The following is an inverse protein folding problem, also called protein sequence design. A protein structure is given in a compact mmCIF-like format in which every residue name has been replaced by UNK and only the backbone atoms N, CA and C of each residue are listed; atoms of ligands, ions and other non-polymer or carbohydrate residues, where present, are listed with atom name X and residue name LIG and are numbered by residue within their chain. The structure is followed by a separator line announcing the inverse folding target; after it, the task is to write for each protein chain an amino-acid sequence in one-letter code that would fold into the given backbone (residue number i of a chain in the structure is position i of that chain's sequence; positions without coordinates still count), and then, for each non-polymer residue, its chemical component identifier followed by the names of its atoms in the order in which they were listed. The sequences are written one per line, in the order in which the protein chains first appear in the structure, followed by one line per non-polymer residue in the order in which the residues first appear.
data_IF_132223833686
#
_entry.id   IF_132223833686
#
_cell.length_a   1.000
_cell.length_b   1.000
_cell.length_c   1.000
_cell.angle_alpha   90.00
_cell.angle_beta   90.00
_cell.angle_gamma   90.00
#
_symmetry.space_group_name_H-M   'P 1'
#
loop_
_entity.id
_entity.type
_entity.pdbx_description
1 polymer ?
#
# COMPACT_ATOMS: atom_id res chain seq x y z
N UNK A 1 26.38 59.37 -47.44
CA UNK A 1 26.22 58.48 -48.61
C UNK A 1 26.60 57.25 -47.82
N UNK A 2 25.60 56.32 -47.18
CA UNK A 2 25.79 54.68 -47.34
C UNK A 2 27.10 53.79 -47.06
N UNK A 3 27.41 52.75 -46.22
CA UNK A 3 26.19 52.18 -45.59
C UNK A 3 27.45 51.42 -44.46
N UNK A 4 26.42 50.95 -43.47
CA UNK A 4 26.63 49.13 -43.19
C UNK A 4 26.37 49.05 -41.37
N UNK A 5 25.49 47.96 -41.44
CA UNK A 5 25.98 47.35 -39.88
C UNK A 5 24.92 47.30 -39.09
N UNK A 6 23.94 47.72 -39.01
CA UNK A 6 23.57 47.74 -37.31
C UNK A 6 23.47 46.48 -36.83
N UNK A 7 23.30 46.39 -35.23
CA UNK A 7 24.13 45.25 -34.32
C UNK A 7 23.27 46.06 -33.13
N UNK A 8 22.85 45.68 -31.85
CA UNK A 8 22.45 45.63 -30.62
C UNK A 8 21.58 45.90 -29.94
N UNK A 9 20.38 45.42 -30.18
CA UNK A 9 19.52 45.24 -28.56
C UNK A 9 18.58 45.63 -28.62
N UNK A 10 17.00 44.51 -28.24
CA UNK A 10 15.79 44.91 -27.95
C UNK A 10 16.07 45.13 -26.19
N UNK A 11 15.18 46.16 -25.45
CA UNK A 11 14.78 46.48 -24.06
C UNK A 11 13.40 46.51 -24.48
N UNK A 12 12.14 45.91 -23.55
CA UNK A 12 11.36 46.81 -23.00
C UNK A 12 9.96 46.73 -23.50
N UNK A 13 9.19 45.95 -23.51
CA UNK A 13 7.97 45.58 -23.62
C UNK A 13 7.59 44.00 -23.11
N UNK A 14 6.74 43.81 -22.11
CA UNK A 14 6.01 42.87 -21.52
C UNK A 14 5.07 43.28 -20.28
N UNK A 15 3.62 44.44 -20.53
CA UNK A 15 3.28 44.23 -19.30
C UNK A 15 1.81 43.32 -19.79
N UNK A 16 1.80 42.11 -18.50
CA UNK A 16 1.00 41.15 -18.60
C UNK A 16 0.41 41.28 -17.15
N UNK A 17 -0.75 41.61 -17.01
CA UNK A 17 -1.41 41.16 -15.62
C UNK A 17 -0.64 40.40 -14.75
N UNK A 18 -0.88 40.97 -13.54
CA UNK A 18 -0.66 39.93 -12.05
C UNK A 18 -1.84 39.76 -11.44
N UNK A 19 -2.86 38.39 -12.03
CA UNK A 19 -3.57 38.13 -11.07
C UNK A 19 -3.02 36.53 -10.17
N UNK A 20 -3.54 36.29 -8.97
CA UNK A 20 -2.48 35.87 -8.40
C UNK A 20 -3.09 34.10 -8.08
N UNK A 21 -2.09 33.43 -8.85
CA UNK A 21 -2.18 32.02 -8.67
C UNK A 21 -1.33 31.22 -6.99
N UNK A 22 -1.69 31.70 -5.82
CA UNK A 22 -1.56 31.40 -4.38
C UNK A 22 -0.82 29.66 -4.97
N UNK A 23 0.53 29.19 -5.32
CA UNK A 23 1.30 27.67 -5.78
C UNK A 23 1.15 27.38 -4.08
N UNK A 24 0.25 26.97 -3.35
CA UNK A 24 0.14 25.95 -2.40
C UNK A 24 1.42 25.02 -2.64
N UNK A 25 2.78 24.90 -2.16
CA UNK A 25 3.62 24.07 -1.85
C UNK A 25 2.73 23.41 -0.91
N UNK A 26 2.42 22.32 -1.14
CA UNK A 26 2.71 20.78 -0.67
C UNK A 26 3.72 20.36 -0.62
N UNK A 27 4.55 21.24 0.64
CA UNK A 27 5.72 20.14 0.99
C UNK A 27 5.12 18.80 1.26
N UNK A 28 5.63 17.55 1.03
CA UNK A 28 5.80 16.62 1.50
C UNK A 28 6.57 16.68 3.21
N UNK A 29 6.12 17.02 4.23
CA UNK A 29 6.84 16.87 5.50
C UNK A 29 6.55 15.67 5.62
N UNK A 30 7.76 15.28 5.25
CA UNK A 30 8.73 14.32 6.08
C UNK A 30 9.28 14.86 6.96
N UNK A 31 8.68 15.44 8.26
CA UNK A 31 8.47 16.87 9.44
C UNK A 31 9.93 15.98 9.74
N UNK A 32 10.95 16.72 9.47
CA UNK A 32 11.86 17.07 10.03
C UNK A 32 11.65 16.29 11.12
N UNK A 33 12.29 15.50 11.77
CA UNK A 33 12.07 14.68 13.27
C UNK A 33 12.14 15.84 14.22
N UNK A 34 11.23 16.17 15.09
CA UNK A 34 11.39 17.19 16.18
C UNK A 34 12.16 17.02 17.52
N UNK A 35 12.70 17.71 18.05
CA UNK A 35 13.49 16.97 19.20
C UNK A 35 13.31 15.62 20.01
N UNK A 36 14.00 15.25 19.61
CA UNK A 36 14.52 13.54 20.85
C UNK A 36 13.26 13.31 21.45
N UNK A 37 12.53 12.24 20.75
CA UNK A 37 11.32 11.53 20.75
C UNK A 37 11.77 10.44 22.45
N UNK A 38 10.28 10.35 22.74
CA UNK A 38 10.84 9.52 24.42
C UNK A 38 10.05 8.46 23.80
N UNK A 39 10.84 7.48 24.22
CA UNK A 39 10.95 6.00 23.97
C UNK A 39 10.20 5.39 24.90
N UNK A 40 8.99 4.91 25.23
CA UNK A 40 8.00 4.28 26.26
C UNK A 40 8.40 2.67 25.61
N UNK A 41 7.77 2.17 26.87
CA UNK A 41 7.34 0.81 27.18
C UNK A 41 6.75 0.04 26.06
N UNK A 42 6.86 -1.24 26.05
CA UNK A 42 5.59 -1.80 25.16
C UNK A 42 4.20 -2.31 25.67
N UNK A 43 4.02 -1.67 26.29
CA UNK A 43 2.41 -2.22 27.63
C UNK A 43 1.27 -0.46 27.59
N UNK A 44 0.70 -1.19 28.56
CA UNK A 44 -0.67 -0.54 29.11
C UNK A 44 0.08 0.84 29.82
N UNK A 45 1.08 0.30 30.55
CA UNK A 45 1.99 1.51 31.39
C UNK A 45 2.32 2.55 30.67
N UNK A 46 3.31 2.23 29.49
CA UNK A 46 4.11 2.84 28.62
C UNK A 46 3.39 3.91 27.53
N UNK A 47 2.25 2.85 27.24
CA UNK A 47 0.56 3.83 26.66
C UNK A 47 0.54 4.96 27.40
N UNK A 48 0.22 4.63 28.75
CA UNK A 48 -0.39 5.75 29.74
C UNK A 48 0.65 6.71 29.88
N UNK A 49 1.97 6.82 29.66
CA UNK A 49 2.86 7.44 30.14
C UNK A 49 3.13 8.67 28.77
N UNK A 50 2.80 7.76 27.82
CA UNK A 50 2.64 8.98 26.29
C UNK A 50 1.75 9.72 26.20
N UNK A 51 0.42 9.21 26.60
CA UNK A 51 -0.75 10.17 26.51
C UNK A 51 -0.35 11.15 27.83
N UNK A 52 0.05 10.79 28.50
CA UNK A 52 0.25 12.03 30.10
C UNK A 52 1.31 13.09 29.34
N UNK A 53 2.23 12.43 28.68
CA UNK A 53 3.45 13.02 28.75
C UNK A 53 2.85 14.13 27.74
N UNK A 54 2.27 13.80 26.39
CA UNK A 54 2.28 14.30 25.54
C UNK A 54 3.47 14.78 24.72
N UNK A 55 3.57 15.31 23.49
CA UNK A 55 4.70 15.94 22.86
C UNK A 55 4.94 14.67 21.61
N UNK A 56 6.74 14.47 21.43
CA UNK A 56 6.69 13.79 20.32
C UNK A 56 6.74 12.00 21.24
N UNK A 57 6.42 11.41 21.19
CA UNK A 57 6.44 9.89 22.16
C UNK A 57 6.56 8.86 20.79
N UNK A 58 7.07 7.12 21.12
CA UNK A 58 7.87 6.65 20.51
C UNK A 58 7.40 5.32 21.26
N UNK A 59 7.12 4.24 20.65
CA UNK A 59 6.54 3.21 21.02
C UNK A 59 7.62 1.81 20.24
N UNK A 60 8.47 1.17 20.51
CA UNK A 60 9.69 0.62 19.77
C UNK A 60 9.77 -0.71 20.01
N UNK A 61 8.24 -1.47 19.66
CA UNK A 61 7.91 -3.02 19.80
C UNK A 61 9.23 -3.87 18.71
N UNK A 62 10.00 -4.82 19.45
CA UNK A 62 10.93 -5.51 18.90
C UNK A 62 9.68 -6.67 17.98
N UNK A 63 8.63 -7.11 18.64
CA UNK A 63 7.61 -8.24 17.90
C UNK A 63 6.41 -7.31 18.07
N UNK A 64 4.97 -8.61 17.22
CA UNK A 64 4.06 -8.64 17.25
C UNK A 64 3.48 -8.25 18.54
N UNK A 65 2.85 -6.83 19.07
CA UNK A 65 2.58 -6.19 20.90
C UNK A 65 1.28 -5.62 20.92
N UNK A 66 0.56 -6.22 21.42
CA UNK A 66 -1.08 -6.21 21.72
C UNK A 66 -0.98 -5.55 22.85
N UNK A 67 -1.70 -4.28 23.47
CA UNK A 67 -1.30 -3.65 24.57
C UNK A 67 -3.42 -3.79 24.87
N UNK A 68 -3.89 -4.81 25.29
CA UNK A 68 -5.10 -4.11 25.91
C UNK A 68 -5.90 -3.01 26.65
N UNK A 69 -6.43 -2.65 26.90
CA UNK A 69 -7.07 -1.42 27.52
C UNK A 69 -7.61 -1.92 28.93
N UNK A 70 -7.36 -1.86 30.40
CA UNK A 70 -8.27 -2.49 30.96
C UNK A 70 -8.83 -0.53 31.70
N UNK A 71 -9.21 -0.98 33.08
CA UNK A 71 -9.93 0.16 33.99
C UNK A 71 -9.37 1.33 34.37
N UNK A 72 -7.68 0.81 34.25
CA UNK A 72 -7.00 1.94 34.75
C UNK A 72 -6.55 3.10 33.30
N UNK A 73 -7.36 2.62 32.03
CA UNK A 73 -7.30 3.42 31.06
C UNK A 73 -7.61 5.19 31.14
N UNK A 74 -6.72 5.95 30.75
CA UNK A 74 -7.32 7.18 30.78
C UNK A 74 -6.65 7.90 28.99
N UNK A 75 -7.71 7.45 28.22
CA UNK A 75 -7.33 8.05 27.02
C UNK A 75 -7.25 9.60 26.11
N UNK A 76 -7.66 10.24 27.33
CA UNK A 76 -7.91 11.78 27.22
C UNK A 76 -6.45 12.24 26.78
N UNK A 77 -6.25 12.77 25.44
CA UNK A 77 -5.03 13.61 24.68
C UNK A 77 -5.53 15.15 25.42
N UNK A 78 -5.25 15.33 26.33
CA UNK A 78 -5.14 16.87 26.98
C UNK A 78 -3.63 17.83 26.67
N UNK A 79 -2.53 17.65 25.72
CA UNK A 79 -1.73 17.64 25.09
C UNK A 79 -1.33 17.39 23.87
N UNK A 80 -0.93 18.25 23.25
CA UNK A 80 -0.19 17.65 21.51
C UNK A 80 0.46 16.48 22.13
N UNK A 81 0.37 15.44 21.16
CA UNK A 81 1.03 14.26 20.77
C UNK A 81 1.12 13.75 19.84
N UNK A 82 2.73 13.62 19.53
CA UNK A 82 2.69 12.82 18.09
C UNK A 82 2.74 11.03 18.83
N UNK A 83 2.66 10.16 18.79
CA UNK A 83 3.14 8.90 18.64
C UNK A 83 3.47 8.10 17.67
N UNK A 84 4.05 7.47 17.69
CA UNK A 84 4.82 6.65 16.66
C UNK A 84 5.12 5.23 16.86
N UNK A 85 4.85 4.30 15.92
CA UNK A 85 5.11 3.10 16.63
C UNK A 85 6.43 2.92 15.56
N UNK A 86 7.96 2.99 15.86
CA UNK A 86 9.46 2.88 15.39
C UNK A 86 10.11 1.63 15.68
N UNK A 87 9.31 0.64 16.18
CA UNK A 87 9.86 -0.79 16.48
C UNK A 87 9.52 -1.58 15.11
N UNK A 88 10.06 -2.72 15.13
CA UNK A 88 9.73 -3.92 14.24
C UNK A 88 8.55 -4.70 13.92
N UNK A 89 7.87 -4.68 15.04
CA UNK A 89 6.55 -5.18 15.51
C UNK A 89 5.27 -4.67 15.57
N UNK A 90 4.61 -5.37 14.69
CA UNK A 90 3.22 -4.18 14.66
C UNK A 90 2.79 -4.08 16.55
N UNK A 91 2.45 -2.56 16.34
CA UNK A 91 1.70 -2.38 17.94
C UNK A 91 0.33 -2.29 17.97
N UNK A 92 -0.55 -3.39 18.31
CA UNK A 92 -2.04 -3.16 18.38
C UNK A 92 -2.48 -3.03 19.32
N UNK A 93 -3.46 -1.70 19.69
CA UNK A 93 -3.91 -0.77 20.59
C UNK A 93 -5.48 -1.14 20.75
N UNK A 94 -5.90 -2.79 21.93
CA UNK A 94 -7.00 -2.99 21.48
C UNK A 94 -7.71 -2.58 22.86
N UNK A 95 -9.20 -2.08 22.68
CA UNK A 95 -9.91 -1.18 23.70
C UNK A 95 -10.87 -2.35 24.56
N UNK A 96 -10.62 -3.71 24.18
CA UNK A 96 -11.08 -4.94 24.87
C UNK A 96 -12.51 -5.21 24.48
N UNK A 97 -13.36 -4.52 23.63
CA UNK A 97 -14.72 -4.14 23.45
C UNK A 97 -15.28 -3.34 24.49
N UNK A 98 -14.96 -2.62 25.28
CA UNK A 98 -15.42 -2.09 26.83
C UNK A 98 -14.86 -0.61 26.72
N UNK A 99 -13.80 -0.37 25.97
CA UNK A 99 -13.25 1.23 25.96
C UNK A 99 -12.94 1.91 25.22
N UNK A 100 -13.21 3.51 25.04
CA UNK A 100 -13.08 4.06 23.86
C UNK A 100 -11.14 4.46 23.83
N UNK A 101 -10.53 4.47 22.83
CA UNK A 101 -9.42 3.73 22.78
C UNK A 101 -8.66 5.52 23.04
N UNK A 102 -9.27 6.64 22.22
CA UNK A 102 -8.74 8.04 22.16
C UNK A 102 -9.74 8.88 22.63
N UNK A 103 -9.69 9.77 23.49
CA UNK A 103 -10.55 11.34 23.43
C UNK A 103 -9.91 12.61 23.36
N UNK A 104 -9.89 12.98 22.03
CA UNK A 104 -8.89 14.25 21.99
C UNK A 104 -9.94 15.82 22.17
N UNK A 105 -9.09 15.95 23.04
CA UNK A 105 -9.92 17.36 23.21
C UNK A 105 -9.91 18.68 22.52
N UNK A 106 -10.47 19.99 22.45
CA UNK A 106 -10.85 20.80 21.57
C UNK A 106 -9.64 21.45 21.59
N UNK A 107 -9.13 21.83 20.39
CA UNK A 107 -7.94 22.71 20.26
C UNK A 107 -6.42 21.66 20.28
N UNK A 108 -6.56 20.41 20.85
CA UNK A 108 -5.16 19.55 20.82
C UNK A 108 -5.37 18.90 19.61
N UNK A 109 -3.89 18.76 19.45
CA UNK A 109 -3.52 17.67 18.18
C UNK A 109 -3.38 16.19 18.57
N UNK A 110 -3.67 14.78 17.92
CA UNK A 110 -2.84 13.92 17.78
C UNK A 110 -2.80 13.41 16.71
N UNK A 111 -1.21 12.98 16.40
CA UNK A 111 -1.12 12.03 15.21
C UNK A 111 -0.25 10.75 15.82
N UNK A 112 -0.98 9.81 14.99
CA UNK A 112 -0.57 8.35 15.20
C UNK A 112 -0.05 7.47 13.51
N UNK A 113 0.91 7.06 13.80
CA UNK A 113 1.55 6.63 12.78
C UNK A 113 2.35 5.04 13.38
N UNK A 114 1.85 4.07 12.12
CA UNK A 114 2.12 2.91 12.72
C UNK A 114 1.60 2.18 13.50
N UNK A 115 0.22 2.24 14.06
CA UNK A 115 -0.39 1.51 14.81
C UNK A 115 -1.77 1.14 14.25
N UNK A 116 -2.15 -0.27 14.83
CA UNK A 116 -3.32 -0.58 14.93
C UNK A 116 -4.16 -0.74 15.89
N UNK A 117 -5.98 0.03 15.86
CA UNK A 117 -6.60 0.04 16.59
C UNK A 117 -7.94 -0.81 16.66
N UNK A 118 -7.74 -1.27 17.52
CA UNK A 118 -9.13 -2.70 17.76
C UNK A 118 -10.52 -2.52 19.03
N UNK A 119 -11.25 -3.07 18.53
CA UNK A 119 -12.04 -3.87 20.21
C UNK A 119 -12.06 -2.17 21.07
N UNK A 120 -12.15 -1.08 20.08
CA UNK A 120 -12.65 0.23 20.90
C UNK A 120 -14.43 0.17 21.01
N UNK A 121 -14.72 0.30 21.98
CA UNK A 121 -16.46 0.57 21.76
C UNK A 121 -17.00 2.08 22.84
N UNK A 122 -17.73 2.53 22.63
CA UNK A 122 -18.03 3.90 22.86
C UNK A 122 -19.63 4.08 22.50
N UNK A 123 -19.58 5.35 23.33
CA UNK A 123 -21.22 5.78 22.79
C UNK A 123 -21.49 6.78 21.47
N UNK A 124 -19.66 7.43 21.20
CA UNK A 124 -19.53 8.01 20.15
C UNK A 124 -18.03 7.90 20.36
N UNK A 125 -17.21 7.55 18.51
CA UNK A 125 -16.05 7.26 18.40
C UNK A 125 -15.52 6.50 19.13
N UNK A 126 -15.49 4.76 18.42
CA UNK A 126 -15.50 3.87 19.46
C UNK A 126 -13.80 3.65 19.48
N UNK A 127 -13.16 3.71 18.18
CA UNK A 127 -11.80 4.02 18.61
C UNK A 127 -11.65 5.63 18.85
N UNK A 128 -11.47 6.50 18.44
CA UNK A 128 -11.31 7.93 18.34
C UNK A 128 -12.62 9.01 18.86
N UNK A 129 -12.74 9.52 19.78
CA UNK A 129 -13.94 10.88 19.61
C UNK A 129 -12.91 12.22 19.77
N UNK A 130 -13.30 12.80 18.33
CA UNK A 130 -12.43 14.11 18.38
C UNK A 130 -13.38 15.10 18.39
N UNK A 131 -13.27 15.60 19.79
CA UNK A 131 -13.80 16.70 20.04
C UNK A 131 -13.51 17.96 20.11
N UNK A 132 -13.44 18.27 18.42
CA UNK A 132 -12.90 19.98 17.66
C UNK A 132 -11.21 20.09 17.98
N UNK A 133 -10.48 18.86 18.20
CA UNK A 133 -8.93 18.94 17.68
C UNK A 133 -8.42 18.48 16.35
N UNK A 134 -7.71 18.39 16.26
CA UNK A 134 -6.52 18.11 14.93
C UNK A 134 -6.22 16.38 15.52
N UNK A 135 -6.69 15.19 14.05
CA UNK A 135 -6.32 14.14 13.86
C UNK A 135 -5.34 13.81 12.91
N UNK A 136 -4.20 13.17 13.17
CA UNK A 136 -4.07 12.66 11.85
C UNK A 136 -3.81 10.99 12.04
N UNK A 137 -3.85 10.44 10.84
CA UNK A 137 -4.00 8.71 11.30
C UNK A 137 -2.94 8.55 9.92
N UNK A 138 -1.75 7.83 10.05
CA UNK A 138 -0.68 7.35 8.94
C UNK A 138 -0.36 6.77 9.10
N UNK A 139 -0.50 5.71 8.06
CA UNK A 139 0.29 4.00 8.08
C UNK A 139 -0.59 3.34 8.93
N UNK A 140 -1.86 3.01 9.13
CA UNK A 140 -1.98 2.66 10.16
C UNK A 140 -3.84 2.03 10.21
N UNK A 141 -3.97 0.91 11.22
CA UNK A 141 -5.45 0.02 10.83
C UNK A 141 -6.00 0.66 11.62
N UNK A 142 -7.25 0.82 11.49
CA UNK A 142 -8.38 1.08 12.84
C UNK A 142 -9.52 -0.09 12.07
N UNK A 143 -9.75 -0.84 13.00
CA UNK A 143 -10.80 -1.83 12.76
C UNK A 143 -11.50 -2.89 13.96
N UNK A 144 -12.48 -3.13 13.31
CA UNK A 144 -13.44 -3.73 14.82
C UNK A 144 -13.68 -2.95 15.81
N UNK A 145 -13.71 -1.41 15.23
CA UNK A 145 -14.58 -0.72 16.60
C UNK A 145 -15.64 -0.46 16.33
N UNK A 146 -16.42 -0.30 17.37
CA UNK A 146 -17.89 -0.17 17.46
C UNK A 146 -18.52 1.50 18.45
N UNK A 147 -19.71 1.70 17.77
CA UNK A 147 -19.99 3.03 18.52
C UNK A 147 -21.77 2.96 18.78
N UNK A 148 -22.25 3.09 19.79
CA UNK A 148 -23.55 3.02 20.04
C UNK A 148 -24.26 3.95 19.32
N UNK A 149 -23.90 5.14 18.90
CA UNK A 149 -24.34 6.24 18.48
C UNK A 149 -23.20 6.49 16.52
N UNK A 150 -22.57 7.07 16.76
CA UNK A 150 -21.77 7.80 15.64
C UNK A 150 -20.32 7.00 15.66
N UNK A 151 -20.02 6.94 14.34
CA UNK A 151 -18.59 6.75 14.12
C UNK A 151 -18.06 5.31 14.88
N UNK A 152 -18.12 4.82 14.03
CA UNK A 152 -17.66 3.30 14.79
C UNK A 152 -16.17 3.05 15.24
N UNK A 153 -15.19 3.72 14.19
CA UNK A 153 -14.14 4.33 14.05
C UNK A 153 -13.78 5.23 14.90
N UNK A 154 -14.49 6.72 14.50
CA UNK A 154 -14.28 7.61 14.15
C UNK A 154 -15.58 8.70 14.34
N UNK A 155 -15.95 9.66 15.29
CA UNK A 155 -16.47 10.86 15.86
C UNK A 155 -15.48 12.05 15.64
N UNK A 156 -15.91 12.62 14.95
CA UNK A 156 -15.44 14.36 14.36
C UNK A 156 -16.64 15.37 14.80
N UNK A 157 -15.90 16.14 15.06
CA UNK A 157 -16.26 17.61 15.65
C UNK A 157 -15.52 18.42 14.89
N UNK A 158 -13.55 18.29 14.73
CA UNK A 158 -12.53 18.93 14.14
C UNK A 158 -12.31 18.81 13.10
N UNK A 159 -10.73 18.67 13.00
CA UNK A 159 -10.43 18.03 11.67
C UNK A 159 -9.88 16.47 12.07
N UNK A 160 -10.07 15.88 10.87
CA UNK A 160 -9.03 14.87 10.54
C UNK A 160 -8.67 14.05 9.39
N UNK A 161 -7.60 13.74 9.82
CA UNK A 161 -6.57 13.19 8.61
C UNK A 161 -6.36 11.70 8.18
N UNK A 162 -6.52 11.23 7.09
CA UNK A 162 -6.29 9.63 7.28
C UNK A 162 -5.65 9.44 5.87
N UNK A 163 -4.39 9.01 6.34
CA UNK A 163 -3.34 8.84 5.16
C UNK A 163 -2.92 7.41 5.14
N UNK A 164 -2.92 6.90 3.89
CA UNK A 164 -2.10 5.07 3.34
C UNK A 164 -2.48 4.38 4.58
N UNK A 165 -3.47 4.40 5.16
CA UNK A 165 -4.17 4.00 6.18
C UNK A 165 -5.70 3.02 5.68
N UNK A 166 -5.46 2.28 6.84
CA UNK A 166 -6.93 1.27 6.34
C UNK A 166 -8.01 1.58 7.91
N UNK A 167 -9.38 1.41 7.12
CA UNK A 167 -10.68 1.39 8.17
C UNK A 167 -11.26 0.26 7.58
N UNK A 168 -11.96 -0.95 8.80
CA UNK A 168 -12.34 -1.83 8.15
C UNK A 168 -13.23 -2.46 9.27
N UNK A 169 -14.28 -2.93 9.04
CA UNK A 169 -15.35 -3.96 9.95
C UNK A 169 -15.67 -3.25 11.16
N UNK A 170 -15.69 -1.57 10.88
CA UNK A 170 -16.36 -0.78 11.78
C UNK A 170 -17.77 -0.68 12.18
N UNK A 171 -18.93 -0.16 13.51
CA UNK A 171 -19.77 -0.20 13.04
C UNK A 171 -20.04 0.68 14.14
N UNK A 172 -21.53 1.19 13.83
CA UNK A 172 -22.18 2.30 14.49
C UNK A 172 -23.78 2.41 13.97
N UNK A 173 -23.96 3.30 14.28
CA UNK A 173 -25.80 3.75 14.32
C UNK A 173 -25.69 4.45 12.91
N UNK A 174 -24.18 5.55 12.77
CA UNK A 174 -23.95 6.30 11.96
C UNK A 174 -22.66 6.16 11.66
N UNK A 175 -22.35 6.41 10.48
CA UNK A 175 -20.87 6.57 9.99
C UNK A 175 -19.84 5.20 10.50
N UNK A 176 -20.37 3.97 9.95
CA UNK A 176 -19.51 3.00 10.52
C UNK A 176 -18.57 2.69 10.96
N UNK A 177 -17.35 3.61 9.68
CA UNK A 177 -16.35 3.67 10.02
C UNK A 177 -16.48 5.60 10.55
N UNK A 178 -16.97 6.23 10.01
CA UNK A 178 -16.88 7.45 10.44
C UNK A 178 -17.87 8.45 10.33
N UNK A 179 -18.40 8.85 11.72
CA UNK A 179 -19.50 10.24 11.99
C UNK A 179 -18.73 11.51 11.76
N UNK A 180 -19.17 12.36 10.91
CA UNK A 180 -18.44 13.77 10.28
C UNK A 180 -19.20 14.85 10.73
N UNK A 181 -19.08 15.52 11.96
CA UNK A 181 -19.79 16.96 11.93
C UNK A 181 -18.86 17.96 11.48
N UNK A 182 -16.94 18.22 11.57
CA UNK A 182 -15.86 19.03 10.69
C UNK A 182 -15.31 18.78 9.69
N UNK A 183 -14.11 18.63 9.90
CA UNK A 183 -13.49 18.32 8.16
C UNK A 183 -12.67 16.97 8.13
N UNK A 184 -12.96 16.18 7.34
CA UNK A 184 -12.53 15.08 6.89
C UNK A 184 -11.03 15.00 5.36
N UNK A 185 -10.43 14.81 5.56
CA UNK A 185 -9.51 14.78 4.42
C UNK A 185 -8.99 12.79 4.35
N UNK A 186 -9.11 12.22 3.65
CA UNK A 186 -8.74 10.28 2.93
C UNK A 186 -8.11 10.46 2.09
N UNK A 187 -6.54 10.40 1.39
CA UNK A 187 -5.81 10.05 0.84
C UNK A 187 -5.23 8.47 1.15
N UNK A 188 -5.01 8.39 -0.10
CA UNK A 188 -4.14 7.39 -0.45
C UNK A 188 -4.88 5.62 0.60
N UNK A 189 -5.73 5.60 0.55
CA UNK A 189 -6.48 5.13 2.22
C UNK A 189 -7.79 3.78 1.17
N UNK A 190 -7.58 2.50 2.36
CA UNK A 190 -8.80 1.75 1.96
C UNK A 190 -9.72 1.66 3.11
N UNK A 191 -11.31 1.93 2.89
CA UNK A 191 -11.59 1.62 3.43
C UNK A 191 -13.49 0.89 3.25
N UNK A 192 -13.07 -0.55 3.82
CA UNK A 192 -13.77 -1.86 3.43
C UNK A 192 -14.15 -2.04 4.66
N UNK A 193 -15.58 -3.18 4.53
CA UNK A 193 -16.83 -3.78 4.97
C UNK A 193 -17.42 -3.17 6.79
N UNK A 194 -17.17 -1.82 6.62
CA UNK A 194 -17.81 -0.59 7.48
C UNK A 194 -18.74 -0.83 7.17
N UNK A 195 -19.95 -1.05 8.39
CA UNK A 195 -21.41 -0.89 8.41
C UNK A 195 -22.12 -0.03 9.51
N UNK A 196 -23.27 0.15 8.97
CA UNK A 196 -23.91 1.31 9.72
C UNK A 196 -25.78 0.33 10.00
N UNK A 197 -26.54 0.93 11.37
CA UNK A 197 -27.92 0.54 11.26
C UNK A 197 -28.73 1.89 10.65
N UNK A 198 -28.04 2.85 10.65
CA UNK A 198 -28.83 4.04 9.74
C UNK A 198 -28.81 4.72 8.76
N UNK A 199 -26.84 5.37 8.70
CA UNK A 199 -26.74 5.75 7.77
C UNK A 199 -25.00 5.64 7.31
N UNK A 200 -24.42 5.65 6.37
CA UNK A 200 -23.24 5.92 5.70
C UNK A 200 -22.42 4.71 6.47
N UNK A 201 -22.26 3.51 5.63
CA UNK A 201 -21.75 2.71 6.03
C UNK A 201 -20.23 2.48 6.04
N UNK A 202 -19.58 3.55 5.66
CA UNK A 202 -18.30 3.71 5.68
C UNK A 202 -18.16 5.37 6.46
N UNK A 203 -18.96 6.14 6.03
CA UNK A 203 -18.89 7.43 6.15
C UNK A 203 -20.50 8.45 6.43
N UNK A 204 -20.77 8.82 7.73
CA UNK A 204 -21.61 9.48 7.54
C UNK A 204 -21.60 11.26 7.70
N UNK A 205 -21.42 11.75 6.53
CA UNK A 205 -20.59 13.36 7.23
C UNK A 205 -22.41 14.07 6.90
N UNK A 206 -22.64 14.64 8.43
CA UNK A 206 -23.67 15.57 8.75
C UNK A 206 -23.93 17.05 8.27
N UNK A 207 -23.28 17.99 9.03
CA UNK A 207 -22.50 18.96 8.75
C UNK A 207 -21.33 19.83 7.88
N UNK A 208 -20.42 18.43 7.94
CA UNK A 208 -18.91 19.00 7.67
C UNK A 208 -18.47 18.63 6.60
N UNK A 209 -17.10 18.83 5.88
CA UNK A 209 -16.66 18.48 4.60
C UNK A 209 -15.44 17.63 4.58
N UNK A 210 -15.69 16.62 3.45
CA UNK A 210 -15.02 15.55 3.36
C UNK A 210 -14.49 15.23 2.28
N UNK A 211 -12.81 15.12 1.99
CA UNK A 211 -12.20 15.39 0.65
C UNK A 211 -11.66 13.95 0.76
N UNK A 212 -11.83 13.12 -0.46
CA UNK A 212 -11.44 11.76 -0.49
C UNK A 212 -10.08 11.18 -1.97
N UNK A 213 -9.01 11.46 -1.68
CA UNK A 213 -8.50 11.40 -2.99
C UNK A 213 -7.28 9.58 -3.04
N UNK A 214 -7.75 9.57 -4.54
CA UNK A 214 -6.62 8.05 -4.48
C UNK A 214 -6.84 7.29 -3.59
N UNK A 215 -7.83 7.14 -3.35
CA UNK A 215 -8.93 6.17 -2.20
C UNK A 215 -9.57 5.36 -2.85
N UNK A 216 -10.06 3.32 -2.14
CA UNK A 216 -10.99 3.10 -1.81
C UNK A 216 -11.66 2.37 -0.98
N UNK A 217 -12.57 2.44 -1.46
CA UNK A 217 -14.39 2.55 -0.48
C UNK A 217 -14.95 1.09 -1.34
N UNK A 218 -14.77 0.15 -0.70
CA UNK A 218 -15.43 -1.27 -0.43
C UNK A 218 -16.26 -2.16 0.42
N UNK A 219 -17.54 -2.29 -0.32
CA UNK A 219 -18.27 -3.40 0.75
C UNK A 219 -18.36 -2.74 1.84
N UNK A 220 -18.88 -1.63 2.00
CA UNK A 220 -19.52 -0.76 3.25
C UNK A 220 -20.87 -1.10 3.13
N UNK A 221 -21.42 -1.11 4.16
CA UNK A 221 -23.06 -1.21 4.22
C UNK A 221 -24.08 -0.90 5.00
N UNK A 222 -25.12 0.08 4.72
CA UNK A 222 -26.00 0.00 6.08
C UNK A 222 -27.70 -0.64 5.37
N UNK A 223 -28.55 -0.77 6.78
CA UNK A 223 -29.56 -1.53 6.20
C UNK A 223 -30.55 -0.32 6.01
N UNK A 224 -30.62 0.71 5.82
CA UNK A 224 -31.51 1.91 5.21
C UNK A 224 -30.50 2.20 4.01
N UNK A 225 -30.19 3.38 4.15
CA UNK A 225 -29.65 4.57 3.53
C UNK A 225 -27.93 4.94 3.22
N UNK A 226 -27.51 5.10 1.89
CA UNK A 226 -25.98 5.16 1.67
C UNK A 226 -25.29 4.42 2.50
N UNK A 227 -24.77 3.37 1.34
CA UNK A 227 -23.96 2.40 2.17
C UNK A 227 -22.49 2.72 2.43
N UNK A 228 -21.85 3.67 1.48
CA UNK A 228 -20.28 3.83 1.34
C UNK A 228 -20.63 5.25 2.33
N UNK A 229 -20.71 6.09 1.57
CA UNK A 229 -21.19 7.59 1.69
C UNK A 229 -22.77 8.39 2.05
N UNK A 230 -22.94 8.62 2.78
CA UNK A 230 -24.10 9.48 3.41
C UNK A 230 -24.30 10.52 3.97
N UNK A 231 -24.30 11.37 2.73
CA UNK A 231 -24.14 13.03 2.73
C UNK A 231 -25.22 13.97 2.86
N UNK A 232 -25.19 15.03 4.02
CA UNK A 232 -25.75 15.98 4.15
C UNK A 232 -25.29 17.41 4.12
N UNK A 233 -23.85 17.46 3.72
CA UNK A 233 -23.34 18.80 3.31
C UNK A 233 -22.35 18.46 2.20
N UNK A 234 -20.80 18.56 2.13
CA UNK A 234 -20.04 18.67 1.29
C UNK A 234 -19.21 17.49 1.23
N UNK A 235 -19.25 16.82 -0.19
CA UNK A 235 -18.02 15.52 -0.37
C UNK A 235 -17.32 16.33 -1.70
N UNK A 236 -16.23 16.07 -1.90
CA UNK A 236 -15.20 15.81 -2.64
C UNK A 236 -14.80 14.62 -2.89
N UNK A 237 -14.56 13.86 -4.43
CA UNK A 237 -13.71 13.31 -4.84
C UNK A 237 -12.94 12.98 -6.14
N UNK A 238 -12.06 12.70 -6.03
CA UNK A 238 -10.49 12.45 -7.36
C UNK A 238 -10.15 11.13 -7.22
N UNK A 239 -10.00 10.63 -8.25
CA UNK A 239 -8.95 9.72 -8.57
C UNK A 239 -9.68 8.24 -7.61
N UNK A 240 -10.61 8.13 -7.31
CA UNK A 240 -10.94 7.48 -6.07
C UNK A 240 -11.71 6.04 -6.63
N UNK A 241 -12.09 5.35 -5.88
CA UNK A 241 -12.66 4.22 -6.54
C UNK A 241 -13.96 3.65 -4.79
N UNK A 242 -14.82 3.70 -5.67
CA UNK A 242 -16.32 3.27 -5.13
C UNK A 242 -16.83 1.84 -5.87
N UNK A 243 -16.70 0.57 -5.03
CA UNK A 243 -17.58 -0.67 -5.15
C UNK A 243 -18.17 -1.21 -4.10
N UNK A 244 -19.28 -1.98 -4.25
CA UNK A 244 -20.06 -2.87 -3.21
C UNK A 244 -20.73 -2.26 -2.15
N UNK A 245 -21.25 -0.83 -2.13
CA UNK A 245 -21.06 -0.14 -1.23
C UNK A 245 -22.26 -0.02 -1.07
N UNK A 246 -23.67 0.18 -1.65
CA UNK A 246 -24.93 0.63 -2.01
C UNK A 246 -24.79 2.21 -1.91
N UNK A 247 -24.12 2.74 -3.23
CA UNK A 247 -23.11 3.62 -2.85
C UNK A 247 -22.94 5.39 -2.12
N UNK A 248 -23.53 6.17 -2.87
CA UNK A 248 -23.70 7.50 -2.41
C UNK A 248 -25.00 7.54 -2.31
N UNK A 249 -25.69 8.12 -0.59
CA UNK A 249 -26.86 8.97 -0.92
C UNK A 249 -26.27 9.89 -0.24
N UNK A 250 -26.71 10.80 -1.16
CA UNK A 250 -26.96 12.43 -0.87
C UNK A 250 -28.35 13.08 -1.34
N UNK A 251 -28.59 12.96 0.56
CA UNK A 251 -29.93 13.85 1.12
C UNK A 251 -29.93 15.08 0.53
N UNK A 252 -29.39 16.27 0.85
CA UNK A 252 -29.61 17.72 0.49
C UNK A 252 -28.14 18.26 0.31
N UNK A 253 -27.06 17.19 0.45
CA UNK A 253 -25.73 17.54 0.20
C UNK A 253 -25.20 18.14 -1.56
N UNK A 254 -23.75 18.11 -1.39
CA UNK A 254 -23.90 18.55 -3.13
C UNK A 254 -22.05 17.03 -2.45
N UNK A 255 -21.92 16.63 -3.73
CA UNK A 255 -20.76 15.79 -4.28
C UNK A 255 -20.00 16.57 -5.73
N UNK A 256 -19.00 16.78 -5.16
CA UNK A 256 -17.90 17.66 -6.37
C UNK A 256 -16.87 15.95 -6.82
N UNK A 257 -17.03 15.78 -7.82
CA UNK A 257 -16.06 15.04 -9.26
C UNK A 257 -15.49 15.77 -9.79
N UNK A 258 -14.39 15.72 -8.73
CA UNK A 258 -12.90 15.96 -9.94
C UNK A 258 -12.15 15.46 -10.40
N UNK A 259 -12.54 14.42 -11.50
CA UNK A 259 -12.11 13.90 -12.37
C UNK A 259 -11.92 12.71 -11.73
N UNK A 260 -11.68 11.38 -12.72
CA UNK A 260 -11.08 10.07 -12.92
C UNK A 260 -11.29 9.37 -10.95
N UNK A 261 -12.88 9.28 -11.03
CA UNK A 261 -13.07 8.48 -10.15
C UNK A 261 -13.83 7.42 -10.80
N UNK A 262 -13.99 6.18 -10.23
CA UNK A 262 -14.51 5.17 -10.38
C UNK A 262 -15.45 4.67 -9.44
N UNK A 263 -17.23 4.23 -10.30
CA UNK A 263 -17.97 3.78 -9.31
C UNK A 263 -19.04 2.40 -10.21
N UNK A 264 -18.47 1.25 -9.78
CA UNK A 264 -19.50 -0.07 -10.17
C UNK A 264 -20.54 -0.40 -10.00
N UNK A 265 -21.50 0.41 -8.84
CA UNK A 265 -22.89 0.08 -8.92
C UNK A 265 -23.85 1.52 -8.76
N UNK A 266 -24.02 1.51 -9.86
CA UNK A 266 -25.14 2.44 -9.58
C UNK A 266 -26.42 1.55 -9.64
N UNK A 267 -27.42 1.85 -8.46
CA UNK A 267 -29.05 1.30 -7.98
C UNK A 267 -29.68 2.15 -8.01
N UNK A 268 -30.29 2.51 -9.17
CA UNK A 268 -31.03 3.67 -9.34
C UNK A 268 -30.44 5.18 -8.55
N UNK A 269 -31.03 6.11 -7.49
CA UNK A 269 -30.45 7.30 -6.89
C UNK A 269 -29.38 6.87 -6.00
N UNK A 270 -28.68 5.76 -6.20
CA UNK A 270 -28.19 5.57 -4.99
C UNK A 270 -26.53 5.82 -6.07
N UNK A 271 -26.06 6.65 -6.71
CA UNK A 271 -25.05 6.94 -7.10
C UNK A 271 -23.99 8.38 -6.78
N UNK A 272 -22.92 8.61 -6.91
CA UNK A 272 -22.40 9.45 -6.67
C UNK A 272 -22.30 10.75 -8.03
N UNK A 273 -22.88 10.13 -8.55
CA UNK A 273 -23.01 11.31 -9.63
C UNK A 273 -22.05 11.74 -10.80
N UNK A 274 -21.13 10.31 -10.90
CA UNK A 274 -19.54 10.86 -11.80
C UNK A 274 -19.91 11.11 -13.14
N UNK A 275 -19.14 12.04 -13.64
CA UNK A 275 -19.25 12.58 -14.85
C UNK A 275 -18.03 13.36 -15.85
N UNK A 276 -17.75 13.59 -16.79
CA UNK A 276 -16.50 13.79 -17.48
C UNK A 276 -15.53 12.64 -17.57
N UNK A 277 -14.13 12.60 -16.85
CA UNK A 277 -13.50 11.73 -16.81
C UNK A 277 -12.90 10.63 -15.70
N UNK A 278 -14.23 10.46 -15.11
CA UNK A 278 -14.86 9.79 -14.34
C UNK A 278 -15.37 8.82 -15.09
N UNK A 279 -15.06 7.07 -14.32
CA UNK A 279 -15.75 6.06 -14.86
C UNK A 279 -16.98 5.86 -13.94
N UNK A 280 -18.43 5.63 -14.42
CA UNK A 280 -20.36 5.16 -13.74
C UNK A 280 -20.47 3.74 -13.68
N UNK A 281 -20.68 3.16 -13.27
CA UNK A 281 -21.47 1.75 -13.19
C UNK A 281 -20.82 0.98 -14.09
N UNK A 282 -19.40 0.67 -13.54
CA UNK A 282 -18.67 -0.23 -13.96
C UNK A 282 -17.50 -0.64 -12.96
N UNK A 283 -18.24 -2.12 -13.04
CA UNK A 283 -17.44 -3.09 -12.31
C UNK A 283 -15.41 -2.84 -12.18
N UNK A 284 -15.04 -2.60 -11.23
CA UNK A 284 -13.81 -1.95 -10.79
C UNK A 284 -12.40 -3.55 -10.96
N UNK A 285 -12.92 -4.93 -10.87
CA UNK A 285 -12.72 -5.98 -10.90
C UNK A 285 -11.77 -5.79 -10.04
N UNK A 286 -12.65 -6.29 -8.35
CA UNK A 286 -11.57 -6.18 -6.89
C UNK A 286 -11.04 -7.45 -7.23
N UNK A 287 -9.88 -7.59 -6.66
CA UNK A 287 -9.35 -8.77 -6.17
C UNK A 287 -10.11 -9.00 -4.46
N UNK A 288 -9.75 -10.12 -3.28
CA UNK A 288 -10.19 -9.89 -1.90
C UNK A 288 -9.15 -8.76 -0.92
N UNK A 289 -9.99 -7.92 -0.04
CA UNK A 289 -9.21 -7.56 1.00
C UNK A 289 -8.10 -8.19 1.43
N UNK A 290 -7.19 -7.95 2.06
CA UNK A 290 -6.01 -8.34 1.96
C UNK A 290 -4.98 -7.59 2.90
N UNK A 291 -3.68 -8.40 2.36
CA UNK A 291 -1.93 -8.21 2.69
C UNK A 291 -1.94 -8.07 1.66
N UNK A 292 -1.84 -7.74 0.54
CA UNK A 292 -1.27 -6.80 -1.09
C UNK A 292 0.26 -6.18 -1.27
N UNK A 293 1.05 -6.84 0.00
CA UNK A 293 2.07 -5.64 0.65
C UNK A 293 2.12 -4.44 0.75
N UNK A 294 3.16 -3.80 1.96
CA UNK A 294 2.83 -2.47 2.25
C UNK A 294 2.55 -2.81 4.14
N UNK A 295 2.79 -1.76 4.61
CA UNK A 295 2.45 -1.31 6.15
C UNK A 295 0.80 -1.84 6.50
N UNK A 296 -0.26 -1.45 5.50
CA UNK A 296 -1.60 -1.74 5.76
C UNK A 296 -2.55 -2.58 4.76
N UNK A 297 -3.59 -3.32 4.96
CA UNK A 297 -4.22 -3.70 4.24
C UNK A 297 -4.92 -2.93 2.95
N UNK A 298 -4.97 -3.15 1.57
CA UNK A 298 -5.56 -2.98 0.57
C UNK A 298 -6.53 -3.75 0.11
N UNK A 299 -7.59 -3.36 -1.49
CA UNK A 299 -8.00 -4.43 -2.09
C UNK A 299 -7.17 -3.80 -3.43
N UNK A 300 -6.39 -5.22 -4.27
CA UNK A 300 -5.68 -5.10 -5.10
C UNK A 300 -6.82 -5.16 -6.42
N UNK A 301 -6.16 -4.08 -7.72
CA UNK A 301 -6.84 -4.48 -8.91
C UNK A 301 -6.81 -5.88 -9.87
N UNK A 302 -7.68 -6.55 -10.27
CA UNK A 302 -7.15 -7.88 -10.65
C UNK A 302 -6.88 -7.20 -12.37
N UNK A 303 -6.25 -8.32 -13.14
CA UNK A 303 -6.40 -7.92 -14.58
C UNK A 303 -7.57 -7.82 -15.39
N UNK A 304 -7.21 -6.98 -15.99
CA UNK A 304 -8.00 -6.25 -16.74
C UNK A 304 -9.47 -5.07 -16.31
N UNK A 305 -8.78 -4.83 -15.21
CA UNK A 305 -9.54 -3.74 -14.22
C UNK A 305 -9.58 -2.59 -15.38
N UNK A 306 -10.80 -1.81 -15.23
CA UNK A 306 -10.84 -0.24 -15.87
C UNK A 306 -10.02 1.02 -15.11
N UNK A 307 -9.61 0.40 -14.13
CA UNK A 307 -9.21 1.34 -13.33
C UNK A 307 -8.03 1.39 -13.11
N UNK A 308 -7.07 0.33 -13.87
CA UNK A 308 -5.47 0.42 -14.25
C UNK A 308 -5.52 1.29 -15.30
N UNK A 309 -3.69 1.76 -14.81
CA UNK A 309 -3.75 3.20 -15.65
C UNK A 309 -4.61 4.08 -16.19
N UNK A 310 -5.98 4.64 -15.50
CA UNK A 310 -6.85 4.90 -16.23
C UNK A 310 -6.93 6.69 -15.52
N UNK A 311 -5.79 6.83 -15.27
CA UNK A 311 -5.09 8.22 -14.63
C UNK A 311 -3.77 8.53 -15.49
N UNK A 312 -4.53 9.35 -16.23
CA UNK A 312 -3.08 10.23 -17.36
C UNK A 312 -2.13 10.55 -16.42
N UNK A 313 -0.51 9.82 -16.70
CA UNK A 313 0.45 10.65 -16.20
C UNK A 313 1.04 12.29 -15.30
N UNK A 314 0.28 12.89 -16.68
CA UNK A 314 0.21 14.14 -16.02
C UNK A 314 -0.79 14.35 -15.16
N UNK A 315 -1.76 14.26 -14.70
CA UNK A 315 -2.96 14.00 -13.67
C UNK A 315 -2.57 13.20 -12.41
N UNK A 316 -1.32 12.42 -12.60
CA UNK A 316 -0.94 11.74 -11.41
C UNK A 316 0.09 12.42 -10.22
N UNK A 317 -0.77 12.92 -9.16
CA UNK A 317 0.01 13.94 -8.44
C UNK A 317 0.57 13.32 -6.98
N UNK A 318 0.00 12.10 -6.97
CA UNK A 318 0.54 11.32 -6.00
C UNK A 318 1.82 10.40 -6.47
N UNK A 319 2.71 10.48 -5.79
CA UNK A 319 4.11 9.59 -5.99
C UNK A 319 4.19 8.26 -5.96
N UNK A 320 3.01 7.44 -4.92
CA UNK A 320 3.26 6.36 -4.52
C UNK A 320 1.57 5.85 -3.96
N UNK A 321 1.58 4.99 -3.80
CA UNK A 321 0.13 4.29 -3.60
C UNK A 321 0.10 4.14 -1.89
N UNK A 322 -0.98 3.30 -1.03
CA UNK A 322 -0.81 3.35 0.34
C UNK A 322 0.16 2.14 0.67
N UNK A 323 0.75 1.51 -0.02
CA UNK A 323 2.20 0.37 -0.12
C UNK A 323 3.24 1.04 -0.08
N UNK A 324 3.08 2.26 -1.15
CA UNK A 324 4.39 2.85 -1.19
C UNK A 324 4.95 2.44 -2.89
N UNK A 325 4.28 1.90 -3.56
CA UNK A 325 4.33 1.23 -4.74
C UNK A 325 4.19 2.78 -5.11
N UNK A 326 5.23 2.76 -6.31
CA UNK A 326 5.44 4.36 -7.12
C UNK A 326 4.83 3.98 -8.11
N UNK A 327 3.75 5.75 -8.32
CA UNK A 327 3.08 5.53 -9.58
C UNK A 327 3.60 7.16 -10.43
N UNK A 328 3.61 6.79 -11.55
CA UNK A 328 3.00 5.60 -12.11
C UNK A 328 3.32 4.32 -12.53
N UNK A 329 3.07 3.40 -12.74
CA UNK A 329 3.07 1.94 -13.28
C UNK A 329 3.01 1.61 -14.28
N UNK A 330 3.35 1.38 -15.69
CA UNK A 330 2.64 1.26 -16.89
C UNK A 330 2.76 2.59 -17.68
N UNK A 331 1.12 2.55 -18.04
CA UNK A 331 0.99 4.20 -18.72
C UNK A 331 0.27 5.05 -17.84
N UNK A 332 -0.02 4.55 -16.72
CA UNK A 332 -0.88 5.52 -15.73
C UNK A 332 -1.14 5.67 -14.64
N UNK A 333 -1.87 6.01 -13.95
CA UNK A 333 -1.67 5.85 -12.64
C UNK A 333 -3.18 4.92 -12.58
N UNK A 334 -3.16 4.20 -11.61
CA UNK A 334 -4.60 3.21 -11.45
C UNK A 334 -5.46 4.50 -9.98
N UNK A 335 -6.91 4.15 -10.50
CA UNK A 335 -7.72 4.96 -9.80
C UNK A 335 -8.02 3.64 -8.45
N UNK A 336 -7.85 5.06 -7.54
CA UNK A 336 -8.07 4.64 -6.18
C UNK A 336 -6.94 4.50 -4.86
N UNK A 337 -6.58 3.60 -3.87
CA UNK A 337 -5.69 2.79 -2.98
C UNK A 337 -4.99 2.76 -3.83
N UNK A 338 -4.72 1.59 -4.53
CA UNK A 338 -3.80 0.20 -5.14
C UNK A 338 -2.91 0.81 -6.58
N UNK A 339 -2.03 0.91 -6.64
CA UNK A 339 -1.15 0.83 -8.16
C UNK A 339 -0.97 -0.67 -8.42
N UNK A 340 -0.94 -1.09 -9.71
CA UNK A 340 -0.81 -2.63 -10.02
C UNK A 340 0.46 -2.58 -10.95
N UNK A 341 1.59 -2.99 -9.79
CA UNK A 341 2.88 -3.24 -10.59
C UNK A 341 2.99 -3.89 -11.75
N UNK A 342 3.31 -3.42 -12.60
CA UNK A 342 3.68 -3.95 -14.09
C UNK A 342 5.29 -4.46 -14.36
N UNK A 343 5.49 -6.26 -14.48
CA UNK A 343 6.56 -6.28 -14.55
C UNK A 343 7.52 -6.08 -16.06
N UNK A 344 8.72 -5.29 -16.31
CA UNK A 344 8.88 -5.20 -17.54
C UNK A 344 10.50 -5.86 -17.74
N UNK A 345 10.78 -6.94 -16.38
CA UNK A 345 12.49 -7.16 -16.40
C UNK A 345 12.41 -8.47 -15.81
N UNK A 346 13.19 -9.91 -16.19
CA UNK A 346 13.62 -10.49 -15.10
C UNK A 346 14.56 -10.11 -14.54
N UNK A 347 15.32 -10.82 -12.85
CA UNK A 347 16.01 -10.87 -12.26
C UNK A 347 16.38 -11.62 -11.66
N UNK A 348 17.96 -12.35 -12.08
CA UNK A 348 18.39 -13.83 -10.85
C UNK A 348 18.47 -12.78 -9.46
N UNK A 349 17.59 -12.97 -8.48
CA UNK A 349 17.89 -12.94 -7.07
C UNK A 349 18.55 -13.94 -6.42
N UNK A 350 18.69 -15.26 -6.17
CA UNK A 350 19.41 -16.00 -6.07
C UNK A 350 19.95 -16.94 -7.02
N UNK A 351 21.51 -16.34 -7.02
CA UNK A 351 22.17 -17.78 -8.36
C UNK A 351 22.61 -18.96 -7.70
N UNK A 352 22.56 -20.20 -9.07
CA UNK A 352 22.71 -21.31 -8.69
C UNK A 352 24.24 -21.47 -7.83
N UNK A 353 24.56 -22.20 -6.86
CA UNK A 353 25.89 -22.36 -6.27
C UNK A 353 26.07 -23.70 -6.40
N UNK A 354 26.90 -23.86 -6.19
CA UNK A 354 27.86 -25.71 -6.08
C UNK A 354 27.09 -26.44 -6.60
N UNK A 355 27.28 -26.40 -7.85
CA UNK A 355 26.19 -27.35 -8.99
C UNK A 355 27.43 -28.62 -9.15
N UNK A 356 26.57 -29.65 -9.18
CA UNK A 356 27.18 -30.99 -9.22
C UNK A 356 26.61 -32.00 -10.44
N UNK A 357 27.58 -32.49 -11.49
CA UNK A 357 26.58 -33.09 -12.73
C UNK A 357 25.88 -34.42 -12.28
N UNK A 358 24.51 -34.07 -13.09
CA UNK A 358 23.50 -34.94 -12.51
C UNK A 358 22.70 -34.54 -11.40
N UNK A 359 23.19 -33.46 -10.45
CA UNK A 359 22.98 -33.31 -9.01
C UNK A 359 22.01 -32.35 -9.00
N UNK A 360 20.33 -32.17 -8.42
CA UNK A 360 19.86 -31.12 -8.70
C UNK A 360 20.32 -29.47 -7.88
N UNK A 361 19.70 -28.90 -8.35
CA UNK A 361 20.57 -27.46 -7.55
C UNK A 361 19.07 -26.21 -7.47
N UNK A 362 19.00 -25.52 -7.11
CA UNK A 362 18.27 -24.24 -6.99
C UNK A 362 18.77 -22.76 -7.37
N UNK A 363 17.83 -21.95 -7.55
CA UNK A 363 18.09 -20.80 -8.82
C UNK A 363 16.46 -19.71 -8.73
N UNK A 364 16.63 -18.41 -8.22
CA UNK A 364 15.33 -17.66 -7.86
C UNK A 364 15.53 -16.56 -9.44
N UNK A 365 14.14 -16.55 -9.79
CA UNK A 365 14.16 -15.82 -10.35
C UNK A 365 12.91 -14.69 -10.46
N UNK A 366 13.07 -13.47 -10.49
CA UNK A 366 12.00 -12.31 -9.69
C UNK A 366 11.79 -11.09 -10.92
N UNK A 367 10.47 -11.41 -11.52
CA UNK A 367 10.10 -10.25 -12.08
C UNK A 367 10.12 -8.81 -11.92
N UNK A 368 10.57 -7.72 -12.00
CA UNK A 368 10.89 -6.53 -11.59
C UNK A 368 9.70 -5.60 -12.31
N UNK A 369 9.32 -4.12 -11.69
CA UNK A 369 9.02 -3.32 -12.48
C UNK A 369 10.34 -2.60 -13.13
N UNK A 370 9.78 -1.59 -13.81
CA UNK A 370 10.55 -0.44 -14.28
C UNK A 370 11.97 0.22 -13.53
N UNK A 371 11.36 0.53 -12.48
CA UNK A 371 12.23 0.78 -10.91
C UNK A 371 12.79 -0.71 -10.28
N UNK A 372 12.85 -1.30 -10.50
CA UNK A 372 13.43 -2.86 -9.87
C UNK A 372 13.15 -3.55 -8.78
N UNK A 373 11.45 -3.02 -8.51
CA UNK A 373 10.82 -3.97 -7.26
C UNK A 373 10.47 -5.01 -8.10
N UNK A 374 10.10 -5.44 -6.82
CA UNK A 374 9.29 -7.18 -7.32
C UNK A 374 7.91 -6.32 -7.96
N UNK A 375 7.75 -6.93 -8.68
CA UNK A 375 6.15 -6.70 -9.55
C UNK A 375 5.74 -7.99 -8.85
N UNK A 376 5.31 -7.72 -7.76
CA UNK A 376 4.03 -8.88 -7.16
C UNK A 376 2.67 -9.16 -7.65
N UNK A 377 1.90 -8.84 -8.54
CA UNK A 377 0.64 -9.02 -9.66
C UNK A 377 1.44 -10.19 -10.51
N UNK A 378 2.46 -10.01 -11.00
CA UNK A 378 3.46 -11.03 -11.86
C UNK A 378 3.12 -12.76 -11.63
N UNK A 379 2.52 -13.22 -12.51
CA UNK A 379 1.96 -14.71 -12.45
C UNK A 379 2.31 -15.64 -13.89
N UNK A 380 3.22 -15.12 -14.62
CA UNK A 380 3.59 -15.31 -16.07
C UNK A 380 4.36 -16.44 -15.65
N UNK A 381 4.29 -17.33 -16.47
CA UNK A 381 5.62 -18.47 -17.03
C UNK A 381 6.96 -18.12 -17.03
N UNK A 382 7.84 -18.02 -16.09
CA UNK A 382 9.33 -18.13 -16.28
C UNK A 382 9.56 -19.47 -16.65
N UNK A 383 10.46 -19.00 -17.73
CA UNK A 383 11.81 -20.25 -18.16
C UNK A 383 13.18 -20.30 -18.35
N UNK A 384 13.18 -20.99 -17.69
CA UNK A 384 15.46 -21.22 -17.96
C UNK A 384 15.43 -22.12 -18.32
N UNK A 385 16.80 -21.30 -19.58
CA UNK A 385 17.46 -22.37 -20.76
C UNK A 385 19.20 -22.27 -20.09
N UNK A 386 20.13 -22.99 -20.93
CA UNK A 386 21.18 -23.21 -20.73
C UNK A 386 21.66 -21.54 -22.06
N UNK A 387 22.29 -20.86 -21.66
CA UNK A 387 22.65 -19.58 -22.37
C UNK A 387 23.32 -20.49 -23.83
N UNK A 388 23.08 -20.08 -24.53
CA UNK A 388 24.18 -20.77 -25.89
C UNK A 388 25.47 -19.98 -26.12
N UNK A 389 26.30 -21.06 -26.06
CA UNK A 389 27.87 -20.77 -26.35
C UNK A 389 28.31 -20.60 -25.25
N UNK A 390 27.68 -21.51 -23.74
CA UNK A 390 28.16 -21.57 -22.11
C UNK A 390 28.26 -22.43 -21.75
N UNK A 391 28.79 -22.93 -20.87
CA UNK A 391 29.21 -24.10 -20.74
C UNK A 391 29.69 -25.44 -21.40
N UNK A 392 29.63 -26.95 -20.93
CA UNK A 392 30.02 -27.67 -22.00
C UNK A 392 29.48 -28.04 -23.00
N UNK A 393 29.82 -28.17 -24.61
CA UNK A 393 29.10 -28.85 -25.62
C UNK A 393 28.18 -29.81 -25.29
N UNK A 394 27.03 -29.50 -25.75
CA UNK A 394 26.05 -30.70 -25.65
C UNK A 394 25.43 -30.66 -24.53
N UNK A 395 25.64 -29.98 -23.25
CA UNK A 395 24.76 -30.44 -22.02
C UNK A 395 23.62 -30.16 -22.37
N UNK A 396 22.75 -31.04 -21.04
CA UNK A 396 21.64 -30.72 -21.26
C UNK A 396 21.13 -30.04 -20.00
N UNK A 397 19.95 -29.33 -19.83
CA UNK A 397 19.41 -28.83 -18.14
C UNK A 397 17.84 -29.29 -18.57
N UNK A 398 17.95 -29.81 -17.53
CA UNK A 398 16.95 -31.15 -16.70
C UNK A 398 16.13 -30.57 -15.35
N UNK A 399 15.22 -31.08 -14.95
CA UNK A 399 14.30 -30.94 -14.14
C UNK A 399 12.47 -30.11 -14.60
N UNK A 400 12.46 -29.09 -13.48
CA UNK A 400 11.08 -28.12 -14.29
C UNK A 400 11.64 -26.67 -14.49
N UNK A 401 11.98 -26.82 -16.13
CA UNK A 401 12.56 -25.76 -16.56
C UNK A 401 11.77 -24.21 -16.89
N UNK A 402 10.40 -24.38 -16.29
CA UNK A 402 9.41 -23.78 -16.27
C UNK A 402 8.33 -23.55 -15.12
N UNK A 403 8.60 -22.53 -14.57
CA UNK A 403 8.02 -22.28 -13.25
C UNK A 403 6.67 -20.91 -13.05
N UNK A 404 5.56 -20.76 -12.87
CA UNK A 404 4.96 -19.61 -13.04
C UNK A 404 5.08 -18.89 -11.81
N UNK A 405 5.38 -17.46 -12.01
CA UNK A 405 5.85 -16.92 -10.86
C UNK A 405 4.51 -16.78 -10.11
N UNK A 406 5.17 -17.15 -8.54
CA UNK A 406 3.64 -16.87 -7.53
C UNK A 406 4.80 -15.35 -6.58
N UNK A 407 3.43 -14.07 -6.65
CA UNK A 407 3.81 -12.98 -5.91
C UNK A 407 4.97 -12.57 -7.08
N UNK A 408 5.37 -12.82 -8.18
CA UNK A 408 6.56 -12.47 -8.93
C UNK A 408 7.66 -12.81 -8.65
N UNK A 409 7.59 -13.90 -7.77
CA UNK A 409 9.09 -14.90 -7.74
C UNK A 409 9.00 -16.12 -8.27
N UNK A 410 9.78 -16.66 -9.31
CA UNK A 410 9.76 -18.20 -9.72
C UNK A 410 10.87 -18.86 -9.10
N UNK A 411 10.62 -19.83 -8.26
CA UNK A 411 11.90 -20.75 -7.83
C UNK A 411 11.74 -22.36 -8.39
N UNK A 412 12.84 -22.29 -8.87
CA UNK A 412 13.69 -23.49 -9.83
C UNK A 412 14.41 -24.49 -8.70
N UNK A 413 13.46 -25.32 -7.96
CA UNK A 413 14.39 -25.75 -6.82
C UNK A 413 14.95 -27.55 -7.74
N UNK A 414 15.03 -27.85 -8.41
CA UNK A 414 15.19 -29.30 -9.24
C UNK A 414 15.67 -28.95 -10.62
N UNK A 415 16.54 -28.33 -10.92
CA UNK A 415 17.27 -28.26 -12.08
C UNK A 415 18.53 -28.77 -11.97
N UNK A 416 19.18 -29.63 -12.65
CA UNK A 416 20.22 -30.40 -13.05
C UNK A 416 20.73 -30.22 -14.45
N UNK A 417 22.12 -30.01 -14.27
CA UNK A 417 23.04 -30.47 -15.51
C UNK A 417 23.95 -31.67 -15.87
N UNK A 418 23.42 -32.83 -17.11
CA UNK A 418 24.23 -33.17 -16.84
C UNK A 418 25.58 -33.66 -17.23
N UNK A 419 26.43 -32.60 -17.54
CA UNK A 419 27.79 -32.61 -17.88
C UNK A 419 28.40 -31.11 -16.74
N UNK A 420 29.33 -32.16 -16.17
CA UNK A 420 30.95 -31.21 -15.52
C UNK A 420 31.12 -30.11 -16.71
N UNK A 421 31.54 -28.80 -16.18
CA UNK A 421 32.37 -27.44 -16.90
C UNK A 421 32.25 -26.66 -16.38
N UNK A 422 32.60 -25.33 -16.38
CA UNK A 422 32.77 -24.16 -16.35
C UNK A 422 32.43 -23.26 -16.77
N UNK A 423 31.95 -22.09 -16.56
CA UNK A 423 31.23 -20.98 -17.12
C UNK A 423 30.16 -21.07 -17.65
N UNK A 424 28.98 -22.27 -17.28
CA UNK A 424 27.59 -22.47 -17.31
C UNK A 424 26.93 -20.83 -16.95
N UNK A 425 25.71 -20.22 -18.13
CA UNK A 425 24.98 -19.22 -17.56
C UNK A 425 23.45 -19.80 -17.79
N UNK A 426 22.51 -19.99 -17.30
CA UNK A 426 21.39 -19.90 -17.58
C UNK A 426 20.54 -18.56 -17.60
N UNK A 427 20.00 -18.34 -18.99
CA UNK A 427 19.44 -17.18 -19.37
C UNK A 427 17.35 -17.57 -18.86
N UNK A 428 16.74 -16.45 -17.89
CA UNK A 428 15.52 -16.76 -17.90
C UNK A 428 15.27 -15.53 -18.38
N UNK A 429 14.11 -16.60 -18.90
CA UNK A 429 12.74 -15.68 -20.74
C UNK A 429 11.17 -15.66 -19.51
N UNK A 430 10.34 -14.77 -20.27
CA UNK A 430 9.00 -14.99 -20.26
C UNK A 430 8.22 -14.19 -20.75
N UNK A 431 7.72 -14.53 -22.27
CA UNK A 431 7.18 -13.45 -22.80
C UNK A 431 7.81 -12.66 -23.41
N UNK A 432 7.41 -11.07 -23.68
CA UNK A 432 7.84 -9.71 -23.71
C UNK A 432 9.16 -9.36 -22.76
N UNK A 433 9.26 -10.03 -21.55
CA UNK A 433 10.15 -8.94 -20.19
C UNK A 433 11.73 -9.13 -20.78
N UNK A 434 12.27 -8.49 -20.93
CA UNK A 434 13.75 -8.55 -20.73
C UNK A 434 14.23 -9.59 -19.89
N UNK A 435 15.40 -10.18 -20.56
CA UNK A 435 15.63 -11.48 -19.97
C UNK A 435 16.73 -11.56 -19.03
N UNK A 436 16.87 -12.33 -18.04
CA UNK A 436 18.16 -11.86 -16.87
C UNK A 436 18.96 -13.33 -17.20
N UNK A 437 20.31 -13.21 -17.09
CA UNK A 437 21.13 -13.76 -16.70
C UNK A 437 21.65 -14.38 -15.41
N UNK A 438 22.32 -15.57 -15.45
CA UNK A 438 22.86 -16.20 -13.97
C UNK A 438 24.38 -15.48 -13.89
N UNK A 439 25.13 -15.34 -12.95
CA UNK A 439 26.53 -15.21 -13.00
C UNK A 439 27.23 -16.36 -14.25
N UNK A 440 28.48 -16.39 -14.48
CA UNK A 440 28.66 -17.77 -14.96
C UNK A 440 28.96 -18.56 -13.16
N UNK A 441 28.81 -19.86 -13.66
CA UNK A 441 28.86 -20.73 -12.63
C UNK A 441 29.88 -22.44 -12.90
N UNK A 442 30.37 -23.03 -12.03
CA UNK A 442 31.28 -24.40 -12.81
C UNK A 442 30.37 -25.14 -11.92
N UNK A 443 30.14 -26.57 -13.11
CA UNK A 443 29.52 -27.75 -12.12
C UNK A 443 30.53 -28.75 -12.26
N UNK A 444 30.52 -29.21 -11.14
CA UNK A 444 31.40 -30.11 -10.76
C UNK A 444 31.57 -31.45 -11.27
N UNK A 445 31.91 -32.61 -11.67
CA UNK A 445 32.08 -34.08 -11.82
C UNK A 445 31.72 -34.41 -10.89
N UNK A 446 31.00 -35.71 -10.87
CA UNK A 446 30.79 -36.65 -9.75
C UNK A 446 31.18 -37.76 -9.41
N UNK A 447 32.91 -37.53 -10.32
CA UNK A 447 34.30 -38.75 -9.72
C UNK A 447 34.63 -38.10 -8.34
N UNK A 448 34.10 -38.81 -6.77
CA UNK A 448 34.79 -38.71 -5.87
C UNK A 448 36.08 -39.46 -6.32
N UNK A 449 37.51 -38.59 -5.38
CA UNK A 449 38.24 -39.22 -5.31
C UNK A 449 38.79 -40.84 -4.95
N UNK A 450 37.61 -41.16 -4.37
CA UNK A 450 37.94 -43.01 -3.98
C UNK A 450 38.02 -44.15 -5.33
N UNK A 451 38.46 -43.58 -6.42
CA UNK A 451 38.13 -44.37 -7.58
C UNK A 451 39.94 -44.33 -8.27
N UNK A 452 41.16 -43.68 -7.89
CA UNK A 452 42.32 -44.36 -7.85
C UNK A 452 42.74 -44.85 -6.97
N UNK A 453 42.47 -46.29 -7.40
CA UNK A 453 42.82 -47.37 -7.22
C UNK A 453 44.57 -47.64 -7.92
N UNK A 454 45.72 -47.09 -7.33
CA UNK A 454 47.05 -47.29 -7.70
C UNK A 454 47.42 -48.53 -8.20
N UNK A 455 47.23 -49.45 -8.79
CA UNK A 455 48.08 -50.96 -8.80
C UNK A 455 49.32 -50.31 -9.58
N UNK A 456 50.35 -50.62 -8.30
CA UNK A 456 51.72 -50.69 -8.97
C UNK A 456 51.74 -52.18 -8.81
N UNK A 457 52.28 -52.42 -9.84
CA UNK A 457 52.48 -53.68 -10.73
C UNK A 457 53.86 -53.55 -10.72
N UNK A 458 54.58 -53.78 -9.07
CA UNK A 458 56.20 -54.58 -9.45
C UNK A 458 56.31 -55.67 -10.19
N UNK A 459 56.75 -55.87 -11.17
CA UNK A 459 57.53 -57.45 -11.85
C UNK A 459 58.72 -57.51 -10.63
N UNK A 460 58.19 -58.85 -10.44
CA UNK A 460 59.51 -59.52 -9.97
C UNK A 460 59.62 -60.87 -10.77
N UNK A 461 60.85 -61.26 -11.54
CA UNK A 461 60.99 -62.53 -12.89
C UNK A 461 61.40 -63.13 -11.99
N UNK A 462 61.06 -64.26 -12.50
CA UNK A 462 61.42 -65.91 -12.50
C UNK A 462 62.23 -66.04 -13.30
N UNK A 463 63.29 -67.13 -12.72
CA UNK A 463 63.99 -68.24 -13.41
C UNK A 463 63.67 -69.11 -13.70
#
# INVERSE_FOLDING_TARGET
MSNLGKKWHILGRLAVVLAGIALLLVVFGASARPAQAVVQTCDLAGLQAAVNNGGTQDLACATDTTIILDGTWNGTIAKDLTLTNTGAGKVTINGANTYRIFYVNSGISLSLTNFNLTGGNATLGGAIDNNSGTVTVTNSTLYGNSAQQQGGAIENFGTVTINNSTLYGNSAVGGGAIFNWGGVTISNSTLYGNSATNSGGAIDNNSGTVTISNSTLYDNSTTNSGGAIYNWSTVTLQNSLLQGNKICFNSSGSITDNGYNLEAEALGSYTCGFSGTSINTTDAKLGTPGNNGGVTNTVALLSGSPAIDAIPPASCVVTADQRGVKRPQGTGCDIGAFETQVATQLAITTQPSGAVAGTAFTTTVTAQDAYGNTATNFSGAVTVAIKGSTGTTGATLSGTLTVNAVNGVATFSGLSLDKSGTGYVLTATSGTLTPADTSGFDVASTCSLAALKIIVSTGGTLD
#
